data_IF_740091848927
#
_entry.id   IF_740091848927
#
_cell.length_a   1.000
_cell.length_b   1.000
_cell.length_c   1.000
_cell.angle_alpha   90.00
_cell.angle_beta   90.00
_cell.angle_gamma   90.00
#
_symmetry.space_group_name_H-M   'P 1'
#
loop_
_entity.id
_entity.type
_entity.pdbx_description
1 polymer ?
#
# COMPACT_ATOMS: atom_id res chain seq x y z
N UNK A 1 -22.53 -0.81 34.84
CA UNK A 1 -20.86 -0.05 34.69
C UNK A 1 -20.61 0.62 33.61
N UNK A 2 -20.40 1.92 33.68
CA UNK A 2 -19.85 2.64 32.92
C UNK A 2 -18.29 2.79 32.20
N UNK A 3 -18.59 1.85 31.39
CA UNK A 3 -17.09 1.25 30.69
C UNK A 3 -16.68 2.63 30.25
N UNK A 4 -15.20 2.91 30.82
CA UNK A 4 -14.57 4.04 30.36
C UNK A 4 -13.78 3.43 28.87
N UNK A 5 -13.89 4.16 27.92
CA UNK A 5 -13.33 4.29 26.50
C UNK A 5 -11.95 3.45 26.69
N UNK A 6 -11.93 2.63 25.98
CA UNK A 6 -10.04 1.93 25.89
C UNK A 6 -9.43 3.14 24.44
N UNK A 7 -8.25 3.58 25.07
CA UNK A 7 -7.54 4.43 24.18
C UNK A 7 -6.29 3.29 23.66
N UNK A 8 -5.97 2.75 22.56
CA UNK A 8 -4.88 1.91 22.11
C UNK A 8 -3.90 2.64 21.68
N UNK A 9 -2.71 2.51 22.00
CA UNK A 9 -1.78 3.35 21.22
C UNK A 9 -0.47 3.00 21.14
N UNK A 10 -0.20 2.71 19.46
CA UNK A 10 1.07 2.90 18.66
C UNK A 10 1.83 3.37 18.31
N UNK A 11 2.82 3.13 19.04
CA UNK A 11 4.33 4.50 18.87
C UNK A 11 4.88 3.81 17.86
N UNK A 12 5.31 4.66 16.60
CA UNK A 12 6.12 4.39 15.92
C UNK A 12 7.39 5.13 16.08
N UNK A 13 8.41 4.45 15.76
CA UNK A 13 9.85 4.54 16.42
C UNK A 13 10.78 4.01 15.76
N UNK A 14 11.66 4.66 15.25
CA UNK A 14 13.17 3.86 14.29
C UNK A 14 14.24 4.56 14.02
N UNK A 15 15.63 4.44 13.47
CA UNK A 15 16.85 5.27 13.60
C UNK A 15 15.78 6.30 12.10
N UNK A 16 16.71 7.19 12.00
CA UNK A 16 16.47 8.64 10.93
C UNK A 16 16.47 7.90 9.92
N UNK A 17 15.52 8.20 8.99
CA UNK A 17 14.93 7.82 7.68
C UNK A 17 14.76 6.19 7.07
N UNK A 18 13.95 6.02 8.15
CA UNK A 18 13.73 4.11 8.07
C UNK A 18 12.45 4.81 7.08
N UNK A 19 11.57 6.10 7.07
CA UNK A 19 10.00 5.99 6.30
C UNK A 19 8.95 5.70 7.50
N UNK A 20 9.09 6.74 8.65
CA UNK A 20 8.44 6.37 9.88
C UNK A 20 7.02 7.40 9.41
N UNK A 21 6.92 8.56 9.13
CA UNK A 21 5.83 9.28 8.70
C UNK A 21 5.45 8.84 7.08
N UNK A 22 5.87 8.05 6.27
CA UNK A 22 5.50 7.86 4.65
C UNK A 22 4.95 6.66 5.79
N UNK A 23 4.84 5.36 6.34
CA UNK A 23 4.48 4.09 6.91
C UNK A 23 2.55 5.20 7.62
N UNK A 24 3.26 5.97 8.00
CA UNK A 24 2.05 6.62 8.94
C UNK A 24 0.97 7.41 7.84
N UNK A 25 1.34 8.25 7.23
CA UNK A 25 0.33 8.40 5.58
C UNK A 25 -0.23 6.94 5.28
N UNK A 26 0.48 6.05 4.86
CA UNK A 26 -0.07 4.63 4.21
C UNK A 26 -0.62 4.17 4.92
N UNK A 27 -1.27 4.04 6.46
CA UNK A 27 -1.79 3.64 7.37
C UNK A 27 -2.93 4.41 7.42
N UNK A 28 -2.91 5.53 7.78
CA UNK A 28 -3.77 6.64 7.87
C UNK A 28 -4.90 6.81 6.24
N UNK A 29 -4.32 6.57 5.37
CA UNK A 29 -4.33 7.32 4.13
C UNK A 29 -4.63 8.55 4.02
N UNK A 30 -3.95 9.49 4.37
CA UNK A 30 -3.93 10.85 4.12
C UNK A 30 -2.69 11.00 4.28
N UNK A 31 -2.83 12.47 3.80
CA UNK A 31 -1.11 13.19 3.31
C UNK A 31 -0.92 13.22 4.90
N UNK A 32 0.28 13.11 5.43
CA UNK A 32 0.72 13.81 6.63
C UNK A 32 2.28 14.25 6.49
N UNK A 33 2.56 15.72 7.02
CA UNK A 33 3.45 16.06 7.32
C UNK A 33 4.42 16.32 6.03
N UNK A 34 5.77 16.27 6.23
CA UNK A 34 6.82 16.46 4.64
C UNK A 34 7.54 15.13 4.83
N UNK A 35 7.23 14.57 3.50
CA UNK A 35 8.54 13.34 3.31
C UNK A 35 9.29 13.94 2.39
N UNK A 36 10.64 14.17 3.06
CA UNK A 36 11.83 14.48 2.07
C UNK A 36 13.00 13.36 2.89
N UNK A 37 14.03 13.28 1.45
CA UNK A 37 15.11 12.61 1.86
C UNK A 37 16.09 13.74 2.75
N UNK A 38 15.40 14.06 4.00
CA UNK A 38 16.50 14.45 4.82
C UNK A 38 16.32 14.33 6.70
N UNK A 39 17.32 14.02 7.21
CA UNK A 39 17.33 13.63 8.61
C UNK A 39 16.56 14.55 9.34
N UNK A 40 15.48 13.76 9.96
CA UNK A 40 15.18 14.72 11.49
C UNK A 40 13.72 15.69 10.84
N UNK A 41 12.98 15.10 9.56
CA UNK A 41 11.89 15.83 9.39
C UNK A 41 10.87 16.17 10.18
N UNK A 42 10.28 14.80 11.00
CA UNK A 42 9.77 14.93 12.25
C UNK A 42 10.11 15.77 13.35
N UNK A 43 9.64 16.44 14.04
CA UNK A 43 10.43 17.33 15.28
C UNK A 43 9.64 17.52 16.00
N UNK A 44 8.55 16.73 16.15
CA UNK A 44 7.31 16.72 17.28
C UNK A 44 6.84 15.32 17.07
N UNK A 45 6.23 14.78 18.13
CA UNK A 45 5.43 13.56 18.30
C UNK A 45 3.86 13.88 18.04
N UNK A 46 2.93 13.08 16.78
CA UNK A 46 1.91 13.66 16.87
C UNK A 46 0.70 12.42 16.72
N UNK A 47 0.29 13.07 17.27
CA UNK A 47 -1.00 11.43 17.40
C UNK A 47 -1.89 11.46 16.36
N UNK A 48 -2.35 10.40 15.64
CA UNK A 48 -3.46 10.28 14.71
C UNK A 48 -4.31 8.97 15.08
N UNK A 49 -5.32 9.45 15.09
CA UNK A 49 -6.50 8.05 14.82
C UNK A 49 -7.15 7.77 13.76
N UNK A 50 -6.66 5.90 13.75
CA UNK A 50 -6.89 5.07 12.97
C UNK A 50 -7.89 4.57 12.73
N UNK A 51 -8.85 4.67 13.81
CA UNK A 51 -10.09 4.01 14.60
C UNK A 51 -10.76 4.59 15.60
N UNK A 52 -11.71 4.53 15.34
CA UNK A 52 -12.92 5.36 17.01
C UNK A 52 -14.82 4.62 16.45
N UNK A 53 -14.49 3.69 17.94
CA UNK A 53 -16.03 3.08 17.79
C UNK A 53 -16.73 4.55 18.47
N UNK A 54 -17.93 3.98 18.38
CA UNK A 54 -19.62 4.34 18.74
C UNK A 54 -19.56 4.89 20.36
N UNK A 55 -18.78 4.14 20.64
CA UNK A 55 -18.89 3.88 22.40
C UNK A 55 -17.21 5.22 22.73
N UNK A 56 -16.60 5.16 22.21
CA UNK A 56 -15.54 6.17 22.09
C UNK A 56 -13.91 5.36 22.17
N UNK A 57 -14.23 4.26 22.27
CA UNK A 57 -13.00 3.64 22.07
C UNK A 57 -12.20 4.33 20.86
N UNK A 58 -10.63 3.96 20.86
CA UNK A 58 -9.56 4.35 20.16
C UNK A 58 -8.38 3.62 19.97
N UNK A 59 -8.20 3.41 18.77
CA UNK A 59 -7.09 3.09 18.44
C UNK A 59 -6.07 4.20 17.64
N UNK A 60 -4.87 4.21 18.25
CA UNK A 60 -4.34 5.88 17.81
C UNK A 60 -2.93 5.44 17.67
N UNK A 61 -1.85 6.22 16.42
CA UNK A 61 -0.85 5.95 15.85
C UNK A 61 -0.18 6.92 16.17
N UNK A 62 1.18 7.14 16.90
CA UNK A 62 1.81 8.23 17.34
C UNK A 62 3.29 8.17 16.37
N UNK A 63 3.45 9.27 15.26
CA UNK A 63 4.26 9.22 14.37
C UNK A 63 5.42 10.25 15.12
N UNK A 64 6.67 9.35 15.49
CA UNK A 64 7.51 10.41 16.54
C UNK A 64 8.98 10.35 15.46
N UNK A 65 9.82 11.93 16.02
CA UNK A 65 11.32 11.74 15.42
C UNK A 65 11.80 10.55 15.42
N UNK A 66 12.80 10.19 14.49
CA UNK A 66 14.01 9.67 14.43
C UNK A 66 14.74 9.48 15.76
N UNK A 67 15.60 8.27 15.92
CA UNK A 67 16.61 8.06 16.60
C UNK A 67 17.63 9.29 16.04
N UNK A 68 18.15 10.14 16.69
CA UNK A 68 19.26 10.66 16.04
C UNK A 68 20.89 9.50 16.17
N UNK A 69 21.73 10.04 16.80
CA UNK A 69 23.41 9.84 17.26
C UNK A 69 22.73 8.42 18.14
N UNK A 70 22.09 7.42 17.88
CA UNK A 70 21.77 6.20 19.34
C UNK A 70 22.79 5.75 19.97
N UNK A 71 23.91 5.13 19.21
CA UNK A 71 25.01 4.76 19.21
C UNK A 71 25.77 5.62 20.95
N UNK A 72 25.84 6.86 20.67
CA UNK A 72 26.28 7.61 21.87
C UNK A 72 25.52 7.95 22.56
N UNK A 73 24.23 7.89 21.99
CA UNK A 73 22.88 8.06 23.36
C UNK A 73 23.14 6.81 23.95
N UNK A 74 22.91 5.72 23.45
CA UNK A 74 23.61 4.30 24.47
C UNK A 74 24.33 4.83 25.19
N UNK A 75 25.73 4.76 25.11
CA UNK A 75 26.90 4.90 25.66
C UNK A 75 26.89 6.22 27.21
N UNK A 76 25.90 6.87 26.44
CA UNK A 76 25.71 8.19 27.50
C UNK A 76 24.75 7.52 28.75
N UNK A 77 24.18 6.61 28.51
CA UNK A 77 22.95 6.50 29.12
C UNK A 77 23.30 4.88 30.31
N UNK A 78 24.35 4.21 29.71
CA UNK A 78 24.86 2.91 30.25
C UNK A 78 25.40 3.25 31.88
N UNK A 79 25.78 4.47 31.73
CA UNK A 79 26.29 5.43 32.52
C UNK A 79 25.45 5.47 33.69
N UNK A 80 24.23 6.00 33.68
CA UNK A 80 23.65 6.20 34.72
C UNK A 80 22.85 5.04 35.79
N UNK A 81 22.67 4.76 36.64
CA UNK A 81 21.97 3.84 37.50
C UNK A 81 20.65 3.60 37.10
N UNK A 82 19.92 4.67 36.62
CA UNK A 82 18.66 4.63 35.93
C UNK A 82 18.32 5.04 34.54
N UNK A 83 19.21 4.76 33.63
CA UNK A 83 19.26 5.03 32.15
C UNK A 83 18.07 6.12 31.72
N UNK A 84 17.00 5.51 32.09
CA UNK A 84 15.99 6.46 31.15
C UNK A 84 15.33 6.83 32.01
N UNK A 85 15.00 6.96 32.82
CA UNK A 85 14.82 8.30 34.30
C UNK A 85 15.53 9.41 34.30
N UNK A 86 16.60 9.29 34.52
CA UNK A 86 17.94 10.36 34.52
C UNK A 86 17.64 10.85 32.51
N UNK A 87 17.69 10.22 31.49
CA UNK A 87 17.57 10.98 30.42
C UNK A 87 16.37 11.67 29.76
N UNK A 88 15.09 11.06 30.27
CA UNK A 88 13.77 12.04 30.51
C UNK A 88 13.37 12.74 31.43
N UNK A 89 14.30 13.19 32.25
CA UNK A 89 14.47 14.45 33.04
C UNK A 89 15.78 15.24 32.99
N UNK A 90 16.42 15.02 32.16
CA UNK A 90 17.42 16.00 31.75
C UNK A 90 16.88 16.97 30.35
N UNK A 91 17.26 17.92 30.85
CA UNK A 91 17.14 19.23 30.25
C UNK A 91 18.07 19.00 29.00
N UNK A 92 17.98 18.74 27.81
CA UNK A 92 18.36 19.02 26.45
C UNK A 92 18.18 19.95 25.88
N UNK A 93 19.26 20.74 25.60
CA UNK A 93 19.35 21.98 24.52
C UNK A 93 18.74 21.42 23.11
N UNK A 94 17.67 21.84 22.92
CA UNK A 94 16.69 21.62 21.50
C UNK A 94 17.80 22.03 20.28
N UNK A 95 18.63 23.30 20.44
CA UNK A 95 19.71 23.75 19.23
C UNK A 95 20.97 23.42 19.16
N UNK A 96 21.42 22.96 20.66
CA UNK A 96 22.66 22.34 20.63
C UNK A 96 23.21 20.93 20.31
N UNK A 97 22.16 20.48 21.26
CA UNK A 97 22.22 18.85 21.00
C UNK A 97 20.57 18.16 20.22
N UNK A 98 20.26 18.94 19.31
CA UNK A 98 19.20 18.56 18.73
C UNK A 98 18.95 16.82 18.18
N UNK A 99 20.10 16.01 18.16
CA UNK A 99 19.61 15.13 17.88
C UNK A 99 19.16 13.87 19.07
N UNK A 100 19.80 14.80 20.11
CA UNK A 100 19.33 14.21 21.79
C UNK A 100 18.14 14.62 21.94
N UNK A 101 18.10 15.42 22.04
CA UNK A 101 16.45 16.22 22.46
C UNK A 101 15.28 15.30 21.36
N UNK A 102 15.43 14.87 20.04
CA UNK A 102 14.38 14.20 19.30
C UNK A 102 14.41 12.57 19.97
N UNK A 103 15.72 12.00 20.17
CA UNK A 103 15.54 11.00 20.63
C UNK A 103 15.00 11.20 21.93
N UNK A 104 15.10 12.09 22.98
CA UNK A 104 14.49 12.13 24.03
C UNK A 104 12.65 12.30 23.87
N UNK A 105 12.37 13.28 22.71
CA UNK A 105 11.12 13.19 22.67
C UNK A 105 10.15 11.74 21.94
N UNK A 106 10.68 10.96 20.97
CA UNK A 106 10.51 9.71 20.86
C UNK A 106 10.57 8.91 21.89
N UNK A 107 11.35 9.05 23.14
CA UNK A 107 11.43 7.57 23.74
C UNK A 107 10.38 8.12 25.22
N UNK A 108 10.14 9.74 25.36
CA UNK A 108 9.04 10.09 26.25
C UNK A 108 7.74 9.46 25.81
N UNK A 109 7.68 9.84 24.57
CA UNK A 109 6.08 9.84 23.56
C UNK A 109 5.83 7.72 24.09
N UNK A 110 7.00 6.93 23.39
CA UNK A 110 7.13 5.42 23.68
C UNK A 110 6.96 4.99 24.88
N UNK A 111 7.28 5.82 25.80
CA UNK A 111 7.18 4.95 27.62
C UNK A 111 6.28 5.60 28.03
N UNK A 112 5.46 6.99 27.86
CA UNK A 112 4.27 7.61 28.61
C UNK A 112 2.44 7.05 27.88
N UNK A 113 2.92 6.64 26.56
CA UNK A 113 1.81 6.71 25.94
C UNK A 113 1.63 5.16 25.06
N UNK A 114 2.56 4.39 24.52
CA UNK A 114 2.68 3.43 24.36
C UNK A 114 2.29 2.05 24.66
N UNK A 115 0.97 1.57 24.38
CA UNK A 115 0.76 -0.32 24.39
C UNK A 115 1.73 -0.69 23.63
N UNK A 116 1.87 -0.64 22.58
CA UNK A 116 3.25 -1.57 21.94
C UNK A 116 3.48 -0.56 20.97
N UNK A 117 5.20 -1.02 20.81
CA UNK A 117 5.73 0.13 19.93
C UNK A 117 5.98 -0.83 18.99
N UNK A 118 6.04 0.65 17.43
CA UNK A 118 6.03 -0.52 16.44
C UNK A 118 7.62 0.71 16.02
N UNK A 119 8.31 -0.59 15.99
CA UNK A 119 9.76 -0.09 15.28
C UNK A 119 10.28 -0.55 14.18
N UNK A 120 11.04 0.35 13.11
CA UNK A 120 10.93 0.52 11.80
C UNK A 120 12.15 0.12 11.23
N UNK A 121 12.20 -1.06 10.63
CA UNK A 121 13.82 -0.98 9.89
C UNK A 121 14.09 -0.98 8.40
N UNK A 122 15.00 -0.53 8.00
CA UNK A 122 15.51 -0.46 6.68
C UNK A 122 15.76 -1.73 6.42
N UNK A 123 14.84 -2.79 5.85
CA UNK A 123 15.05 -3.60 4.92
C UNK A 123 16.11 -3.89 3.56
N UNK A 124 16.05 -2.79 3.27
CA UNK A 124 17.34 -2.96 2.00
C UNK A 124 18.84 -3.11 2.77
N UNK A 125 18.76 -2.53 3.75
CA UNK A 125 19.92 -2.72 4.70
C UNK A 125 20.49 -4.07 4.72
N UNK A 126 21.87 -4.51 4.70
CA UNK A 126 22.34 -5.66 5.44
C UNK A 126 22.40 -5.76 6.92
N UNK A 127 21.22 -6.23 7.63
CA UNK A 127 21.61 -7.00 9.23
C UNK A 127 22.79 -6.43 10.40
N UNK A 128 23.52 -7.10 9.25
CA UNK A 128 25.29 -6.88 9.81
C UNK A 128 25.85 -5.58 9.89
N UNK A 129 25.19 -5.15 8.78
CA UNK A 129 25.88 -3.44 8.91
C UNK A 129 24.89 -2.68 9.71
N UNK A 130 24.02 -2.38 10.28
CA UNK A 130 23.02 -1.92 10.89
C UNK A 130 23.48 -1.39 12.28
N UNK A 131 24.72 -0.85 12.26
CA UNK A 131 25.46 -0.45 13.77
C UNK A 131 24.76 -0.02 14.92
N UNK A 132 23.71 0.93 14.60
CA UNK A 132 22.76 1.57 15.03
C UNK A 132 21.80 0.31 15.77
N UNK A 133 21.55 -0.50 15.54
CA UNK A 133 20.39 -1.04 15.81
C UNK A 133 20.33 -2.22 17.53
N UNK A 134 21.62 -2.61 17.55
CA UNK A 134 21.62 -2.82 19.57
C UNK A 134 21.68 -1.69 20.27
N UNK A 135 21.86 -0.68 19.86
CA UNK A 135 22.13 0.77 20.58
C UNK A 135 21.04 0.50 21.12
N UNK A 136 20.09 0.92 20.11
CA UNK A 136 18.53 1.30 19.99
C UNK A 136 17.64 0.17 20.80
N UNK A 137 17.97 -1.17 19.98
CA UNK A 137 17.34 -2.47 21.03
C UNK A 137 17.22 -2.31 22.12
N UNK A 138 18.90 -2.16 23.05
CA UNK A 138 19.13 -2.24 24.05
C UNK A 138 18.19 -0.64 25.24
N UNK A 139 17.73 0.20 24.26
CA UNK A 139 17.24 1.54 24.61
C UNK A 139 15.89 1.18 24.94
N UNK A 140 15.24 0.76 23.53
CA UNK A 140 13.85 0.00 23.90
C UNK A 140 13.61 -0.55 24.87
N UNK A 141 14.63 -1.32 25.73
CA UNK A 141 14.47 -2.70 26.03
C UNK A 141 14.28 -2.01 27.86
N UNK A 142 14.87 -0.70 28.02
CA UNK A 142 14.48 0.33 29.15
C UNK A 142 13.09 0.63 28.76
N UNK A 143 12.41 0.71 27.86
CA UNK A 143 10.64 1.27 28.24
C UNK A 143 10.00 0.15 28.40
N UNK A 144 10.15 -0.94 28.22
CA UNK A 144 9.62 -2.33 29.24
C UNK A 144 8.22 -2.19 28.44
N UNK A 145 8.13 -2.26 27.12
CA UNK A 145 7.02 -2.36 26.44
C UNK A 145 7.23 -3.43 24.93
N UNK A 146 6.15 -4.23 24.54
CA UNK A 146 6.10 -4.76 23.50
C UNK A 146 6.71 -4.31 22.58
N UNK A 147 7.88 -4.93 22.21
CA UNK A 147 8.02 -4.27 20.28
C UNK A 147 7.41 -5.12 19.41
N UNK A 148 7.01 -4.80 18.24
CA UNK A 148 6.94 -4.80 17.29
C UNK A 148 7.76 -4.62 15.77
N UNK A 149 8.97 -5.22 15.25
CA UNK A 149 9.48 -4.91 14.18
C UNK A 149 8.73 -4.84 12.72
N UNK A 150 8.86 -3.70 11.74
CA UNK A 150 8.54 -3.32 11.03
C UNK A 150 9.48 -3.59 9.61
N UNK A 151 9.57 -4.75 9.13
CA UNK A 151 10.41 -4.60 7.69
C UNK A 151 9.99 -3.61 6.55
N UNK A 152 10.38 -2.73 6.78
CA UNK A 152 10.46 -1.36 5.84
C UNK A 152 11.50 -0.76 4.46
N UNK A 153 10.93 -0.67 3.31
CA UNK A 153 11.66 -0.75 2.41
C UNK A 153 12.28 -1.99 1.17
N UNK A 154 11.52 -3.07 1.37
CA UNK A 154 11.83 -4.28 1.06
C UNK A 154 12.13 -3.94 -0.15
N UNK A 155 12.02 -3.28 -1.28
CA UNK A 155 12.24 -2.77 -2.88
C UNK A 155 11.18 -3.84 -3.74
N UNK A 156 11.04 -3.96 -4.47
CA UNK A 156 10.35 -4.71 -5.72
C UNK A 156 10.12 -5.69 -5.37
N UNK A 157 8.84 -6.38 -5.32
CA UNK A 157 8.72 -7.78 -5.23
C UNK A 157 9.81 -8.30 -5.72
N UNK A 158 10.33 -9.93 -5.18
CA UNK A 158 10.91 -11.20 -5.26
C UNK A 158 10.49 -12.39 -4.73
N UNK A 159 10.82 -13.36 -5.86
CA UNK A 159 10.58 -14.48 -5.51
C UNK A 159 10.31 -15.13 -3.99
N UNK A 160 9.42 -15.74 -3.25
CA UNK A 160 8.93 -15.67 -2.15
C UNK A 160 10.07 -16.39 -1.07
N UNK A 161 10.79 -17.48 -1.57
CA UNK A 161 11.87 -17.54 -0.98
C UNK A 161 13.59 -16.38 -0.73
N UNK A 162 12.91 -15.89 -1.21
CA UNK A 162 14.10 -14.89 -1.08
C UNK A 162 13.97 -13.65 0.09
N UNK A 163 12.69 -13.75 0.02
CA UNK A 163 11.66 -12.67 0.44
C UNK A 163 11.99 -13.60 2.33
N UNK A 164 11.34 -14.62 2.50
CA UNK A 164 11.32 -15.53 3.33
C UNK A 164 12.94 -15.70 4.17
N UNK A 165 14.04 -15.57 3.61
CA UNK A 165 15.14 -15.89 3.61
C UNK A 165 15.58 -14.70 4.31
N UNK A 166 15.67 -13.43 3.75
CA UNK A 166 15.83 -12.34 4.50
C UNK A 166 15.12 -11.81 5.97
N UNK A 167 13.68 -12.18 5.94
CA UNK A 167 12.72 -12.23 6.49
C UNK A 167 13.09 -12.79 8.01
N UNK A 168 13.80 -14.26 7.70
CA UNK A 168 14.12 -14.96 8.54
C UNK A 168 15.70 -14.46 9.14
N UNK A 169 16.59 -13.69 8.48
CA UNK A 169 17.91 -13.28 8.33
C UNK A 169 17.23 -12.15 9.84
N UNK A 170 16.59 -11.13 9.41
CA UNK A 170 16.32 -9.81 10.34
C UNK A 170 15.60 -10.44 11.47
N UNK A 171 14.75 -12.05 11.70
CA UNK A 171 14.25 -12.55 12.80
C UNK A 171 15.30 -13.26 13.78
N UNK A 172 16.24 -13.65 12.90
CA UNK A 172 17.61 -14.46 14.09
C UNK A 172 18.03 -13.40 14.34
N UNK A 173 18.64 -12.65 13.97
CA UNK A 173 19.65 -11.17 14.93
C UNK A 173 18.24 -10.67 15.48
N UNK A 174 17.00 -10.87 15.87
CA UNK A 174 16.32 -9.66 16.69
C UNK A 174 15.46 -10.58 17.84
N UNK A 175 15.78 -11.94 17.60
CA UNK A 175 15.31 -13.25 18.57
C UNK A 175 15.87 -12.75 20.08
N UNK A 176 17.68 -11.99 20.09
CA UNK A 176 17.84 -11.80 21.39
C UNK A 176 17.53 -10.81 21.75
N UNK A 177 16.47 -9.90 21.90
CA UNK A 177 16.06 -9.26 22.64
C UNK A 177 14.61 -9.87 23.21
N UNK A 178 14.16 -9.69 24.35
CA UNK A 178 13.05 -10.14 24.94
C UNK A 178 11.71 -9.84 24.94
N UNK A 179 12.02 -8.10 24.38
CA UNK A 179 10.71 -7.21 24.38
C UNK A 179 10.69 -7.11 22.51
N UNK A 180 11.11 -8.13 21.78
CA UNK A 180 10.67 -7.78 20.33
C UNK A 180 10.06 -8.91 20.35
N UNK A 181 8.56 -9.15 19.74
CA UNK A 181 7.36 -9.92 19.82
C UNK A 181 7.41 -10.76 18.43
N UNK A 182 7.93 -9.88 17.44
CA UNK A 182 7.72 -11.06 15.89
C UNK A 182 8.38 -9.31 14.87
N UNK A 183 9.06 -10.25 13.87
CA UNK A 183 9.09 -9.14 12.24
C UNK A 183 8.53 -9.35 11.81
N UNK A 184 7.93 -8.39 11.20
CA UNK A 184 6.32 -8.54 10.13
C UNK A 184 7.21 -7.13 9.29
N UNK A 185 6.98 -7.90 7.50
CA UNK A 185 6.92 -7.10 6.39
C UNK A 185 5.85 -6.81 6.15
N UNK A 186 6.27 -4.98 6.41
CA UNK A 186 5.20 -4.00 5.95
C UNK A 186 6.04 -2.91 5.10
N UNK A 187 5.80 -2.80 3.86
CA UNK A 187 6.57 -1.62 3.16
C UNK A 187 5.83 -0.42 3.07
N UNK A 188 6.09 0.50 3.41
CA UNK A 188 5.36 1.67 3.16
C UNK A 188 4.82 2.32 1.70
N UNK A 189 5.56 1.66 1.37
CA UNK A 189 5.22 2.27 -0.38
C UNK A 189 4.40 1.26 -1.10
N UNK A 190 4.07 0.17 -0.71
CA UNK A 190 3.17 -1.03 -1.14
C UNK A 190 2.25 -1.01 -0.22
N UNK A 191 0.99 -0.97 -0.23
CA UNK A 191 -0.08 -1.16 0.33
C UNK A 191 -1.07 -1.97 -0.19
N UNK A 192 -1.06 -3.32 0.93
CA UNK A 192 -1.62 -4.34 0.62
C UNK A 192 -2.59 -4.75 2.13
N UNK A 193 -3.79 -5.15 1.69
CA UNK A 193 -4.74 -4.85 3.35
C UNK A 193 -4.51 -6.57 3.48
N UNK A 194 -3.59 -7.72 2.94
CA UNK A 194 -3.54 -8.69 3.38
C UNK A 194 -2.17 -8.69 4.23
N UNK A 195 -1.29 -7.59 3.76
CA UNK A 195 -0.07 -7.57 4.99
C UNK A 195 -0.49 -6.68 6.17
N UNK A 196 -1.55 -5.93 5.82
CA UNK A 196 -1.98 -4.90 7.01
C UNK A 196 -3.07 -5.73 7.67
N UNK A 197 -3.08 -6.94 7.31
CA UNK A 197 -4.17 -7.66 8.46
C UNK A 197 -2.97 -9.01 9.16
N UNK A 198 -1.80 -9.15 8.36
CA UNK A 198 -0.74 -9.72 9.05
C UNK A 198 -0.20 -9.05 10.38
N UNK A 199 -0.87 -7.91 9.53
CA UNK A 199 0.34 -6.51 10.56
C UNK A 199 -0.35 -6.16 11.89
N UNK A 200 -2.09 -5.67 11.95
CA UNK A 200 -2.90 -6.09 12.56
C UNK A 200 -3.32 -6.84 14.11
N UNK A 201 -2.69 -8.25 13.25
CA UNK A 201 -3.60 -9.71 13.82
C UNK A 201 -1.90 -9.48 15.13
N UNK A 202 -0.43 -9.11 14.61
CA UNK A 202 0.32 -9.47 15.40
C UNK A 202 0.52 -8.15 16.49
N UNK A 203 -0.30 -7.20 16.33
CA UNK A 203 -0.43 -6.30 17.36
C UNK A 203 -1.37 -6.34 18.20
N UNK A 204 -2.44 -7.27 17.52
CA UNK A 204 -3.81 -7.59 18.92
C UNK A 204 -2.88 -8.81 19.57
N UNK A 205 -1.97 -9.82 19.30
CA UNK A 205 -1.59 -10.84 20.14
C UNK A 205 -0.77 -10.07 21.45
N UNK A 206 -0.52 -8.82 21.02
CA UNK A 206 0.41 -7.98 22.27
C UNK A 206 -0.11 -6.87 22.62
N UNK A 207 -1.43 -6.60 22.33
CA UNK A 207 -2.36 -5.69 23.15
C UNK A 207 -2.54 -5.93 24.70
N UNK A 208 -2.36 -4.62 25.43
CA UNK A 208 -2.54 -5.21 27.02
C UNK A 208 -4.28 -5.80 26.94
N UNK A 209 -3.93 -7.02 28.28
CA UNK A 209 -5.66 -7.67 27.96
C UNK A 209 -6.93 -7.33 28.35
N UNK A 210 -6.59 -5.76 29.49
CA UNK A 210 -7.32 -4.79 29.18
C UNK A 210 -8.12 -4.26 28.56
N UNK A 211 -7.41 -4.27 27.05
CA UNK A 211 -7.55 -4.04 25.72
C UNK A 211 -8.34 -4.39 24.44
N UNK A 212 -7.82 -5.37 25.09
CA UNK A 212 -8.51 -6.51 23.86
C UNK A 212 -9.58 -6.40 23.49
N UNK A 213 -10.58 -6.36 24.53
CA UNK A 213 -12.25 -6.50 23.73
C UNK A 213 -12.24 -5.16 22.53
N UNK A 214 -11.78 -3.89 22.66
CA UNK A 214 -11.70 -2.82 22.03
C UNK A 214 -11.35 -3.46 20.90
N UNK A 215 -10.01 -3.52 21.23
CA UNK A 215 -8.66 -3.85 19.79
C UNK A 215 -9.63 -5.01 18.75
N UNK A 216 -10.28 -6.05 19.23
CA UNK A 216 -11.12 -7.45 18.53
C UNK A 216 -12.25 -6.26 17.81
N UNK A 217 -13.17 -5.62 18.71
CA UNK A 217 -14.08 -4.45 17.80
C UNK A 217 -13.65 -3.78 16.38
N UNK A 218 -12.15 -3.22 16.67
CA UNK A 218 -11.54 -2.59 15.53
C UNK A 218 -11.25 -3.59 14.46
N UNK A 219 -10.72 -4.77 14.50
CA UNK A 219 -10.38 -5.85 13.70
C UNK A 219 -11.54 -6.16 13.21
N UNK A 220 -12.51 -6.64 13.63
CA UNK A 220 -13.97 -6.32 13.11
C UNK A 220 -14.52 -5.31 11.88
N UNK A 221 -14.23 -4.40 12.75
CA UNK A 221 -14.70 -3.65 11.83
C UNK A 221 -14.19 -3.01 10.61
N UNK A 222 -13.02 -2.86 10.71
CA UNK A 222 -11.60 -2.71 9.99
C UNK A 222 -11.66 -4.25 8.96
N UNK A 223 -11.95 -5.13 8.93
CA UNK A 223 -11.86 -6.10 7.94
C UNK A 223 -13.37 -6.24 7.32
N UNK A 224 -14.70 -5.75 7.72
CA UNK A 224 -15.40 -5.67 7.57
C UNK A 224 -15.52 -4.57 5.97
N UNK A 225 -14.58 -3.35 6.75
CA UNK A 225 -14.82 -2.36 5.71
C UNK A 225 -13.79 -2.23 4.40
N UNK A 226 -12.90 -3.76 4.46
CA UNK A 226 -12.03 -3.87 3.62
C UNK A 226 -12.26 -5.31 3.00
N UNK A 227 -13.62 -5.66 3.03
CA UNK A 227 -14.62 -6.50 1.95
C UNK A 227 -15.35 -6.15 1.70
N UNK A 228 -16.29 -5.04 1.88
CA UNK A 228 -16.84 -4.24 1.54
C UNK A 228 -16.38 -3.15 0.11
N UNK A 229 -15.34 -2.80 0.81
CA UNK A 229 -14.19 -2.07 -0.82
C UNK A 229 -14.25 -2.76 -1.73
N UNK A 230 -13.38 -4.44 -1.44
CA UNK A 230 -13.37 -5.00 -2.25
C UNK A 230 -14.69 -5.40 -3.30
N UNK A 231 -15.94 -5.80 -2.30
CA UNK A 231 -16.77 -5.63 -3.35
C UNK A 231 -17.00 -5.40 -4.25
N UNK A 232 -17.23 -4.17 -3.75
CA UNK A 232 -17.52 -3.00 -4.45
C UNK A 232 -16.34 -2.41 -5.83
N UNK A 233 -14.95 -2.90 -5.48
CA UNK A 233 -13.80 -2.65 -6.32
C UNK A 233 -14.32 -4.00 -7.60
N UNK A 234 -14.93 -4.90 -6.84
CA UNK A 234 -14.89 -6.28 -7.81
C UNK A 234 -16.23 -6.13 -8.47
N UNK A 235 -17.92 -5.63 -7.98
CA UNK A 235 -18.86 -4.94 -8.59
C UNK A 235 -18.20 -4.28 -10.27
N UNK A 236 -17.25 -2.80 -9.84
CA UNK A 236 -16.94 -2.15 -10.48
C UNK A 236 -16.18 -2.49 -12.07
N UNK A 237 -15.39 -3.64 -11.48
CA UNK A 237 -14.22 -4.15 -13.03
C UNK A 237 -15.22 -5.17 -13.40
N UNK A 238 -16.05 -5.87 -12.82
CA UNK A 238 -16.87 -6.74 -13.48
C UNK A 238 -18.52 -5.87 -14.09
N UNK A 239 -18.78 -5.48 -14.49
CA UNK A 239 -19.92 -3.97 -14.74
C UNK A 239 -18.74 -3.97 -15.83
N UNK A 240 -17.37 -3.21 -15.92
CA UNK A 240 -16.76 -2.34 -17.24
C UNK A 240 -16.50 -4.03 -18.16
N UNK A 241 -16.20 -4.97 -17.42
CA UNK A 241 -16.03 -6.10 -18.17
C UNK A 241 -16.99 -6.32 -18.97
N UNK A 242 -18.16 -6.73 -18.43
CA UNK A 242 -19.40 -7.34 -18.51
C UNK A 242 -19.91 -6.33 -19.76
N UNK A 243 -19.66 -4.76 -20.00
CA UNK A 243 -20.29 -3.72 -20.30
C UNK A 243 -19.27 -3.77 -22.51
N UNK A 244 -17.79 -3.93 -21.69
CA UNK A 244 -17.24 -4.20 -23.14
C UNK A 244 -17.32 -5.37 -23.92
N UNK A 245 -18.02 -6.67 -23.00
CA UNK A 245 -18.07 -7.67 -23.83
C UNK A 245 -19.50 -7.79 -24.52
N UNK A 246 -20.41 -6.96 -23.68
CA UNK A 246 -21.90 -6.61 -24.45
C UNK A 246 -21.64 -5.66 -26.04
N UNK A 247 -21.14 -4.94 -25.93
CA UNK A 247 -20.81 -3.82 -26.84
C UNK A 247 -20.47 -4.44 -28.07
N UNK A 248 -21.34 -3.90 -28.77
CA UNK A 248 -20.97 -4.09 -30.19
C UNK A 248 -21.41 -2.58 -31.19
N UNK A 249 -21.03 -3.08 -32.58
CA UNK A 249 -20.98 -1.92 -33.35
C UNK A 249 -22.12 -2.15 -34.74
N UNK A 250 -22.77 -1.95 -35.30
CA UNK A 250 -23.05 -2.96 -36.91
C UNK A 250 -22.26 -1.82 -37.46
N UNK A 251 -21.96 -2.60 -38.56
CA UNK A 251 -21.13 -2.15 -39.88
C UNK A 251 -22.04 -2.23 -40.86
N UNK A 252 -23.30 -1.24 -41.43
CA UNK A 252 -24.62 -0.92 -41.85
C UNK A 252 -23.28 -1.37 -43.74
N UNK A 253 -24.04 -2.48 -44.21
CA UNK A 253 -24.08 -3.27 -45.91
C UNK A 253 -24.94 -2.93 -46.27
N UNK A 254 -24.83 -1.66 -47.20
CA UNK A 254 -26.20 -1.33 -48.04
C UNK A 254 -26.44 -2.35 -49.19
N UNK A 255 -27.20 -3.11 -48.47
CA UNK A 255 -27.71 -4.72 -49.56
C UNK A 255 -28.81 -3.54 -51.07
N UNK A 256 -28.47 -2.33 -50.54
CA UNK A 256 -29.47 -1.51 -51.62
C UNK A 256 -28.57 -1.27 -53.41
N UNK A 257 -27.51 -1.02 -53.01
CA UNK A 257 -26.91 -0.50 -53.96
C UNK A 257 -26.49 -1.09 -55.54
N UNK A 258 -27.39 -1.60 -56.30
CA UNK A 258 -26.68 -1.62 -58.07
C UNK A 258 -25.53 -0.56 -58.08
N UNK A 259 -25.73 0.51 -57.91
CA UNK A 259 -23.92 1.17 -57.74
C UNK A 259 -23.06 0.75 -57.17
N UNK A 260 -23.52 -0.22 -56.05
CA UNK A 260 -22.04 -0.44 -55.27
C UNK A 260 -20.93 -1.84 -56.53
N UNK A 261 -22.25 -2.21 -56.68
CA UNK A 261 -21.64 -3.13 -58.00
C UNK A 261 -20.80 -2.87 -59.06
N UNK A 262 -21.19 -1.78 -59.28
CA UNK A 262 -20.37 -0.49 -60.09
C UNK A 262 -18.85 -0.07 -59.62
N UNK A 263 -19.23 0.34 -58.76
CA UNK A 263 -17.96 0.62 -57.31
C UNK A 263 -16.89 -0.36 -57.38
N UNK A 264 -17.63 -1.35 -56.65
CA UNK A 264 -16.70 -2.63 -56.96
C UNK A 264 -15.79 -3.32 -57.79
N UNK A 265 -16.44 -3.08 -59.11
CA UNK A 265 -15.63 -3.03 -60.41
C UNK A 265 -14.54 -2.29 -61.06
N UNK A 266 -14.38 -1.03 -59.95
CA UNK A 266 -13.54 0.11 -60.30
C UNK A 266 -12.43 -0.30 -59.27
N UNK A 267 -12.26 -0.93 -58.09
CA UNK A 267 -12.28 -0.93 -57.03
C UNK A 267 -12.47 0.09 -55.54
N UNK A 268 -12.92 0.85 -55.89
CA UNK A 268 -13.96 1.89 -54.58
C UNK A 268 -14.42 1.40 -53.60
N UNK A 269 -15.22 0.32 -54.18
CA UNK A 269 -16.33 -0.53 -52.90
C UNK A 269 -15.85 -0.78 -51.96
N UNK A 270 -14.25 -1.42 -52.04
CA UNK A 270 -13.32 -2.23 -50.95
C UNK A 270 -12.86 -0.79 -49.94
N UNK A 271 -12.66 0.11 -50.54
CA UNK A 271 -12.41 1.42 -49.65
C UNK A 271 -13.04 1.50 -48.78
N UNK A 272 -14.16 1.64 -49.63
CA UNK A 272 -15.12 2.11 -48.77
C UNK A 272 -16.16 1.43 -47.38
N UNK A 273 -15.76 0.37 -47.52
CA UNK A 273 -16.08 -0.74 -46.67
C UNK A 273 -14.84 -1.09 -45.90
N UNK A 274 -14.32 -1.21 -46.36
CA UNK A 274 -12.60 -0.93 -45.12
C UNK A 274 -12.70 0.50 -44.01
N UNK A 275 -13.42 1.47 -44.81
CA UNK A 275 -13.32 2.98 -44.20
C UNK A 275 -14.52 3.04 -42.71
N UNK A 276 -15.51 1.97 -43.28
CA UNK A 276 -16.79 2.07 -42.46
C UNK A 276 -16.57 1.12 -41.52
N UNK A 277 -15.82 -0.40 -41.65
CA UNK A 277 -14.95 -1.28 -40.42
C UNK A 277 -14.29 -0.18 -39.86
N UNK A 278 -13.55 0.60 -40.39
CA UNK A 278 -12.37 1.48 -39.19
C UNK A 278 -13.42 2.32 -38.28
N UNK A 279 -13.90 2.87 -39.06
CA UNK A 279 -15.13 3.70 -38.24
C UNK A 279 -15.65 3.15 -36.68
N UNK A 280 -16.56 1.93 -37.39
CA UNK A 280 -17.20 1.12 -35.95
C UNK A 280 -16.26 0.18 -35.33
N UNK A 281 -14.50 0.42 -35.57
CA UNK A 281 -13.71 -0.50 -34.87
C UNK A 281 -13.56 0.84 -34.09
N UNK A 282 -13.25 1.95 -34.08
CA UNK A 282 -12.78 3.71 -33.59
C UNK A 282 -13.81 3.52 -32.28
N UNK A 283 -14.81 3.45 -32.90
CA UNK A 283 -16.28 3.74 -31.53
C UNK A 283 -15.93 2.82 -31.02
N UNK A 284 -15.84 1.27 -31.46
CA UNK A 284 -15.89 0.86 -29.98
C UNK A 284 -14.47 1.08 -29.10
N UNK A 285 -13.43 1.28 -29.76
CA UNK A 285 -12.07 1.42 -29.19
C UNK A 285 -12.96 2.83 -28.05
N UNK A 286 -12.89 3.86 -28.56
CA UNK A 286 -13.35 4.86 -27.88
C UNK A 286 -14.35 4.92 -26.70
N UNK A 287 -15.49 3.79 -27.07
CA UNK A 287 -16.56 3.42 -25.54
C UNK A 287 -15.31 2.72 -24.84
N UNK A 288 -14.58 1.66 -25.53
CA UNK A 288 -14.00 1.10 -24.13
C UNK A 288 -12.97 1.75 -23.51
N UNK A 289 -12.18 2.44 -24.04
CA UNK A 289 -11.18 3.92 -23.50
C UNK A 289 -12.08 4.85 -22.41
N UNK A 290 -13.24 4.88 -22.68
CA UNK A 290 -14.07 5.85 -21.93
C UNK A 290 -14.49 5.21 -20.85
N UNK A 291 -15.27 4.06 -20.85
CA UNK A 291 -15.28 3.46 -19.84
C UNK A 291 -14.38 3.05 -18.53
N UNK A 292 -13.12 2.43 -19.59
CA UNK A 292 -11.87 2.17 -18.40
C UNK A 292 -11.25 3.32 -17.91
N UNK A 293 -11.44 4.68 -18.15
CA UNK A 293 -11.45 5.89 -17.67
C UNK A 293 -11.86 6.14 -16.64
N UNK A 294 -13.72 5.88 -17.01
CA UNK A 294 -14.79 6.30 -16.03
C UNK A 294 -14.71 4.95 -14.50
N UNK A 295 -14.22 3.58 -15.14
CA UNK A 295 -14.09 2.47 -14.17
C UNK A 295 -12.89 2.84 -13.08
N UNK A 296 -11.92 3.14 -13.55
CA UNK A 296 -10.40 3.75 -12.95
C UNK A 296 -10.77 4.40 -12.12
N UNK A 297 -11.19 6.18 -12.59
CA UNK A 297 -11.71 6.92 -11.67
C UNK A 297 -12.36 6.35 -10.41
N UNK A 298 -13.69 5.75 -10.73
CA UNK A 298 -14.50 5.38 -9.31
C UNK A 298 -13.54 4.45 -8.50
N UNK A 299 -12.30 3.59 -9.40
CA UNK A 299 -11.51 2.80 -8.43
C UNK A 299 -10.48 3.76 -7.36
N UNK A 300 -10.37 4.30 -7.94
CA UNK A 300 -9.36 5.46 -7.36
C UNK A 300 -9.93 6.39 -5.83
N UNK A 301 -11.10 6.52 -6.61
CA UNK A 301 -12.23 7.68 -5.37
C UNK A 301 -12.12 6.26 -4.26
N UNK A 302 -13.01 5.10 -4.65
CA UNK A 302 -13.04 3.61 -3.41
C UNK A 302 -12.22 3.63 -2.64
N UNK A 303 -10.81 3.66 -3.32
CA UNK A 303 -9.35 3.16 -2.73
C UNK A 303 -8.73 5.11 -1.92
N UNK A 304 -9.72 5.99 -2.22
CA UNK A 304 -9.11 7.11 -1.41
C UNK A 304 -7.65 8.02 -1.83
N UNK A 305 -7.54 7.62 -2.86
CA UNK A 305 -6.21 8.05 -3.60
C UNK A 305 -6.52 9.18 -4.87
N UNK A 306 -5.24 9.84 -4.81
CA UNK A 306 -5.15 11.30 -5.56
C UNK A 306 -5.89 11.25 -6.45
N UNK A 307 -6.25 12.35 -6.76
CA UNK A 307 -6.98 12.23 -8.54
C UNK A 307 -5.79 12.73 -9.14
N UNK A 308 -4.94 13.49 -9.00
CA UNK A 308 -3.30 13.38 -9.59
C UNK A 308 -2.66 11.65 -10.23
N UNK A 309 -2.82 10.81 -9.92
CA UNK A 309 -2.45 9.60 -9.92
C UNK A 309 -3.46 8.92 -10.67
N UNK A 310 -5.04 9.92 -11.04
CA UNK A 310 -5.53 9.06 -12.41
C UNK A 310 -5.10 9.23 -13.69
N UNK A 311 -4.67 10.50 -13.78
CA UNK A 311 -3.66 10.62 -14.99
C UNK A 311 -2.09 10.00 -15.30
N UNK A 312 -1.81 9.80 -14.52
CA UNK A 312 -0.46 8.81 -14.25
C UNK A 312 -1.21 7.54 -14.80
N UNK A 313 -1.83 6.92 -14.33
CA UNK A 313 -2.59 5.56 -14.48
C UNK A 313 -3.10 5.58 -16.09
N UNK A 314 -3.85 6.49 -16.16
CA UNK A 314 -4.33 6.96 -17.50
C UNK A 314 -3.29 6.82 -18.87
N UNK A 315 -2.39 7.53 -18.77
CA UNK A 315 -1.05 7.89 -19.64
C UNK A 315 -0.60 6.16 -19.68
N UNK A 316 -0.14 5.87 -18.77
CA UNK A 316 0.50 4.42 -18.33
C UNK A 316 -0.41 3.61 -19.36
N UNK A 317 -1.76 3.40 -18.85
CA UNK A 317 -2.49 2.59 -19.74
C UNK A 317 -2.66 2.87 -21.47
N UNK A 318 -2.82 3.96 -22.02
CA UNK A 318 -2.88 4.02 -22.93
C UNK A 318 -1.43 4.18 -23.56
N UNK A 319 -0.46 4.09 -23.29
CA UNK A 319 0.98 3.48 -23.42
C UNK A 319 1.22 2.19 -23.82
N UNK A 320 0.56 1.55 -23.44
CA UNK A 320 0.61 0.23 -23.05
C UNK A 320 -0.50 -0.44 -24.02
N UNK A 321 -1.58 0.40 -24.64
CA UNK A 321 -3.05 -0.17 -25.39
C UNK A 321 -2.47 0.63 -26.70
N UNK A 322 -1.46 -0.45 -27.25
CA UNK A 322 -1.18 -1.46 -28.82
C UNK A 322 -2.23 -2.40 -29.61
N UNK A 323 -3.18 -1.63 -29.93
CA UNK A 323 -3.96 -2.28 -30.58
C UNK A 323 -3.78 -2.76 -31.85
N UNK A 324 -3.15 -3.71 -31.62
CA UNK A 324 -3.03 -4.50 -33.01
C UNK A 324 -3.75 -5.04 -33.78
N UNK A 325 -4.59 -4.48 -34.90
CA UNK A 325 -6.06 -4.87 -35.52
C UNK A 325 -4.75 -5.73 -36.70
N UNK A 326 -4.94 -6.97 -36.34
CA UNK A 326 -5.00 -8.13 -37.79
C UNK A 326 -6.17 -8.50 -37.81
N UNK A 327 -7.31 -7.71 -38.84
CA UNK A 327 -8.42 -8.52 -39.15
C UNK A 327 -8.40 -9.96 -40.14
N UNK A 328 -8.59 -10.80 -38.97
CA UNK A 328 -8.40 -12.44 -39.57
C UNK A 328 -9.59 -13.19 -38.82
N UNK A 329 -11.06 -12.74 -39.14
CA UNK A 329 -11.82 -13.90 -38.95
C UNK A 329 -11.84 -15.64 -37.47
N UNK A 330 -11.76 -14.69 -36.42
CA UNK A 330 -12.70 -15.73 -35.15
C UNK A 330 -13.53 -14.86 -34.30
N UNK A 331 -14.24 -14.20 -34.46
CA UNK A 331 -14.61 -13.34 -33.18
C UNK A 331 -14.66 -14.21 -32.04
N UNK A 332 -15.01 -15.32 -32.39
CA UNK A 332 -14.83 -16.36 -30.69
C UNK A 332 -13.53 -16.77 -30.61
N UNK A 333 -12.75 -16.44 -30.75
CA UNK A 333 -11.42 -16.47 -30.52
C UNK A 333 -10.88 -15.39 -29.05
N UNK A 334 -11.17 -14.17 -30.00
CA UNK A 334 -11.08 -12.80 -29.47
C UNK A 334 -11.91 -12.79 -28.36
N UNK A 335 -12.65 -12.98 -27.60
CA UNK A 335 -13.56 -12.96 -26.56
C UNK A 335 -12.87 -13.76 -25.88
N UNK A 336 -12.77 -15.21 -26.14
CA UNK A 336 -11.95 -16.01 -25.37
C UNK A 336 -10.09 -15.87 -24.54
N UNK A 337 -9.66 -15.00 -25.37
CA UNK A 337 -8.40 -14.74 -25.01
C UNK A 337 -8.40 -13.02 -24.00
N UNK A 338 -9.32 -12.50 -24.10
CA UNK A 338 -9.56 -11.36 -23.76
C UNK A 338 -10.27 -11.94 -22.20
N UNK A 339 -10.75 -12.54 -22.12
CA UNK A 339 -11.07 -13.37 -20.61
C UNK A 339 -10.19 -14.07 -19.75
N UNK A 340 -9.21 -14.93 -20.61
CA UNK A 340 -8.24 -15.73 -20.23
C UNK A 340 -7.62 -14.44 -19.97
N UNK A 341 -7.01 -13.73 -20.55
CA UNK A 341 -5.90 -12.86 -20.12
C UNK A 341 -6.27 -11.51 -19.31
N UNK A 342 -7.42 -11.43 -18.67
CA UNK A 342 -7.59 -10.64 -17.90
C UNK A 342 -7.68 -11.27 -16.51
N UNK A 343 -7.96 -12.56 -16.62
CA UNK A 343 -7.80 -13.57 -15.65
C UNK A 343 -6.32 -14.10 -15.04
N UNK A 344 -5.77 -14.04 -16.18
CA UNK A 344 -4.15 -13.92 -15.79
C UNK A 344 -3.42 -12.83 -15.50
N UNK A 345 -3.73 -12.18 -15.87
CA UNK A 345 -3.22 -10.71 -15.32
C UNK A 345 -3.66 -9.95 -13.59
N UNK A 346 -5.10 -10.83 -13.41
CA UNK A 346 -5.56 -10.76 -11.86
C UNK A 346 -4.65 -11.60 -11.11
N UNK A 347 -3.95 -12.68 -11.90
CA UNK A 347 -3.89 -13.89 -10.73
C UNK A 347 -2.06 -12.84 -10.31
N UNK A 348 -1.70 -12.44 -11.83
CA UNK A 348 0.02 -11.55 -11.56
C UNK A 348 -0.73 -10.59 -10.73
N UNK A 349 -1.47 -9.72 -10.25
CA UNK A 349 -1.71 -8.29 -9.43
C UNK A 349 -1.93 -8.79 -8.41
N UNK A 350 -2.35 -10.22 -7.86
CA UNK A 350 -2.49 -10.80 -7.22
C UNK A 350 -1.05 -11.36 -6.29
N UNK A 351 -0.18 -12.13 -6.88
CA UNK A 351 0.93 -12.64 -6.34
C UNK A 351 1.88 -11.08 -6.71
N UNK A 352 1.40 -10.43 -6.97
CA UNK A 352 2.55 -8.45 -7.08
C UNK A 352 2.05 -7.97 -5.92
N UNK A 353 1.02 -8.43 -4.62
CA UNK A 353 0.83 -8.13 -3.65
C UNK A 353 -0.81 -6.95 -3.64
N UNK A 354 -1.66 -7.00 -5.06
CA UNK A 354 -2.41 -6.03 -5.28
C UNK A 354 -2.43 -4.77 -5.85
N UNK A 355 -0.88 -4.65 -6.32
CA UNK A 355 -0.04 -3.16 -6.57
C UNK A 355 -0.48 -2.46 -7.51
N UNK A 356 -1.08 -3.39 -8.69
CA UNK A 356 -1.17 -2.44 -9.97
C UNK A 356 -2.62 -2.39 -10.01
N UNK A 357 -3.63 -2.24 -8.89
CA UNK A 357 -5.17 -2.23 -8.94
C UNK A 357 -6.08 -2.46 -10.24
N UNK A 358 -5.63 -3.63 -10.59
CA UNK A 358 -6.17 -4.52 -11.87
C UNK A 358 -5.80 -3.96 -13.08
N UNK A 359 -4.89 -3.18 -13.12
CA UNK A 359 -3.92 -3.08 -14.45
C UNK A 359 -3.52 -4.01 -15.38
N UNK A 360 -2.99 -5.32 -14.59
CA UNK A 360 -2.61 -6.51 -14.73
C UNK A 360 -4.11 -7.50 -15.13
N UNK A 361 -5.38 -7.43 -15.24
CA UNK A 361 -6.17 -7.79 -15.23
C UNK A 361 -6.64 -6.95 -16.86
N UNK A 362 -6.31 -5.70 -16.82
CA UNK A 362 -6.75 -4.89 -18.51
C UNK A 362 -5.36 -5.17 -19.43
N UNK A 363 -4.36 -5.74 -18.50
CA UNK A 363 -3.16 -5.74 -19.40
C UNK A 363 -2.83 -7.12 -20.12
N UNK A 364 -3.59 -7.75 -19.22
CA UNK A 364 -3.52 -9.38 -19.14
C UNK A 364 -4.73 -9.60 -20.78
N UNK A 365 -6.03 -8.69 -20.17
CA UNK A 365 -7.04 -9.17 -20.85
C UNK A 365 -6.98 -8.97 -22.26
N UNK A 366 -5.68 -7.60 -22.69
CA UNK A 366 -5.58 -6.84 -24.03
C UNK A 366 -4.49 -8.17 -24.49
N UNK A 367 -3.29 -8.41 -23.82
CA UNK A 367 -2.12 -9.40 -24.05
C UNK A 367 -2.93 -11.00 -24.71
N UNK A 368 -4.25 -11.42 -24.00
CA UNK A 368 -4.96 -12.77 -24.03
C UNK A 368 -5.41 -12.49 -25.60
N UNK A 369 -5.86 -11.31 -26.04
CA UNK A 369 -6.45 -11.40 -27.46
C UNK A 369 -5.62 -10.83 -28.23
N UNK A 370 -4.27 -10.87 -28.04
CA UNK A 370 -3.44 -11.48 -29.43
C UNK A 370 -2.70 -12.24 -29.35
#
# INVERSE_FOLDING_TARGET
>A
MTNNPAHIQLVLVSHTNAGKTTLARTLLSVDLGEVRDAPHVTTESDAHTLWRSPEGDTLQLWDTPGFGDSVRLFKRLRLAGNPLGWFLREVVDRYRERPFWLSQQAMRTAREAADVVLYLVNASEDPQDAGYLDAEMQILQWLDKPVLILLNQMGPPRPQAEEDAEQSRWQALLAVYPMVKRGIPLDAFARCWVHERGFYDAIGAVVPQAKQGAYQQFLVHWAQANQTRLEAAVALISTQLATAVRDSEVVVTDEGARFDRFLGAVGLGRRAGEKRQTQAWNALVERLGAGILQSTTALLWLHQLDSGAAATIHSRVEQRFVVRATVDTTQAGLLGSLLAGAAGGLSDDLMAGGLSFCAGAVVGGVHGAL
#
